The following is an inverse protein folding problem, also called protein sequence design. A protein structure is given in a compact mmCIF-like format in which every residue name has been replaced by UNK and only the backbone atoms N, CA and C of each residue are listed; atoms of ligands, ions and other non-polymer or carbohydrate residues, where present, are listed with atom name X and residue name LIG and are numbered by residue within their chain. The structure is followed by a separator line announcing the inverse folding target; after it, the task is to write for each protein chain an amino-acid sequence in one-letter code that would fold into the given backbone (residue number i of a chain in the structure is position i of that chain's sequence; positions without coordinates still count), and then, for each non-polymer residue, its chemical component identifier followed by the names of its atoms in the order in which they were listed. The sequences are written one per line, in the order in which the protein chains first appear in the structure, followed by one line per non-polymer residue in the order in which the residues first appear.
data_IF_177680971753
#
_entry.id   IF_177680971753
#
_cell.length_a   1.000
_cell.length_b   1.000
_cell.length_c   1.000
_cell.angle_alpha   90.00
_cell.angle_beta   90.00
_cell.angle_gamma   90.00
#
_symmetry.space_group_name_H-M   'P 1'
#
loop_
_entity.id
_entity.type
_entity.pdbx_description
1 polymer ?
#
# COMPACT_ATOMS: atom_id res chain seq x y z
N UNK A 1 -27.92 41.06 42.17
CA UNK A 1 -26.98 40.67 41.44
C UNK A 1 -27.56 38.84 40.84
N UNK A 2 -27.74 39.40 39.58
CA UNK A 2 -28.59 38.17 38.76
C UNK A 2 -27.58 37.48 37.98
N UNK A 3 -27.72 36.04 38.35
CA UNK A 3 -27.20 35.09 38.13
C UNK A 3 -27.25 34.70 36.78
N UNK A 4 -25.71 34.25 35.91
CA UNK A 4 -25.66 33.52 34.46
C UNK A 4 -27.21 32.85 34.06
N UNK A 5 -28.03 33.97 33.15
CA UNK A 5 -29.00 33.16 32.11
C UNK A 5 -27.98 32.80 31.04
N UNK A 6 -27.96 31.45 30.78
CA UNK A 6 -27.36 30.92 29.31
C UNK A 6 -28.00 31.52 28.15
N UNK A 7 -27.47 32.00 27.50
CA UNK A 7 -28.15 32.80 26.06
C UNK A 7 -29.12 31.49 25.89
N UNK A 8 -30.33 32.13 25.25
CA UNK A 8 -31.22 31.05 24.49
C UNK A 8 -30.58 30.09 23.21
N UNK A 9 -29.50 30.37 22.86
CA UNK A 9 -28.40 29.84 21.74
C UNK A 9 -27.63 28.56 22.44
N UNK A 10 -27.68 28.92 23.51
CA UNK A 10 -25.91 27.64 24.19
C UNK A 10 -26.78 26.08 24.13
N UNK A 11 -28.63 26.11 24.54
CA UNK A 11 -28.90 25.10 24.33
C UNK A 11 -29.29 24.03 23.25
N UNK A 12 -29.42 25.04 21.92
CA UNK A 12 -29.59 24.36 20.71
C UNK A 12 -28.40 23.78 20.13
N UNK A 13 -26.80 24.42 20.51
CA UNK A 13 -25.92 23.83 20.31
C UNK A 13 -25.39 22.55 21.03
N UNK A 14 -25.77 22.63 22.28
CA UNK A 14 -25.16 21.19 22.93
C UNK A 14 -26.47 20.07 22.58
N UNK A 15 -27.58 20.34 22.04
CA UNK A 15 -28.06 19.44 20.91
C UNK A 15 -27.65 19.07 20.10
N UNK A 16 -27.12 19.97 18.70
CA UNK A 16 -26.52 19.23 17.86
C UNK A 16 -24.86 18.79 18.13
N UNK A 17 -24.23 19.44 18.72
CA UNK A 17 -23.10 18.69 19.67
C UNK A 17 -23.11 16.83 20.11
N UNK A 18 -24.36 17.06 20.83
CA UNK A 18 -24.53 15.38 21.29
C UNK A 18 -25.26 14.71 19.89
N UNK A 19 -25.87 15.56 18.92
CA UNK A 19 -26.46 14.28 18.02
C UNK A 19 -25.44 14.03 17.01
N UNK A 20 -24.46 15.28 16.98
CA UNK A 20 -23.36 14.86 16.35
C UNK A 20 -22.66 13.08 16.82
N UNK A 21 -22.17 13.63 18.06
CA UNK A 21 -21.47 12.26 18.71
C UNK A 21 -22.63 10.77 18.38
N UNK A 22 -23.79 11.13 18.85
CA UNK A 22 -24.88 9.77 18.34
C UNK A 22 -25.12 9.56 17.48
N UNK A 23 -24.99 9.78 16.12
CA UNK A 23 -24.77 10.08 15.29
C UNK A 23 -23.49 9.35 14.15
N UNK A 24 -22.12 10.07 14.84
CA UNK A 24 -20.59 9.75 14.34
C UNK A 24 -20.66 8.26 15.07
N UNK A 25 -21.34 7.80 16.35
CA UNK A 25 -20.89 6.29 16.68
C UNK A 25 -22.35 5.25 15.88
N UNK A 26 -23.15 5.72 16.31
CA UNK A 26 -23.84 4.81 15.14
C UNK A 26 -23.17 4.80 13.66
N UNK A 27 -22.45 5.55 12.45
CA UNK A 27 -22.45 5.59 11.71
C UNK A 27 -21.76 4.67 12.40
N UNK A 28 -20.18 4.76 12.80
CA UNK A 28 -18.94 3.60 12.91
C UNK A 28 -19.85 2.32 13.53
N UNK A 29 -20.50 2.35 14.38
CA UNK A 29 -20.88 1.00 14.76
C UNK A 29 -21.79 0.06 14.05
N UNK A 30 -22.55 0.84 12.68
CA UNK A 30 -22.86 -0.11 11.18
C UNK A 30 -21.81 0.04 10.21
N UNK A 31 -21.30 0.96 10.51
CA UNK A 31 -20.62 0.56 9.46
C UNK A 31 -19.90 -0.79 9.04
N UNK A 32 -20.09 -1.27 7.69
CA UNK A 32 -19.36 -2.71 7.43
C UNK A 32 -18.55 -1.91 6.18
N UNK A 33 -17.22 -2.18 6.53
CA UNK A 33 -16.11 -1.85 5.61
C UNK A 33 -16.57 -2.76 4.09
N UNK A 34 -16.22 -2.07 3.34
CA UNK A 34 -16.77 -2.68 1.88
C UNK A 34 -15.30 -3.74 1.62
N UNK A 35 -15.55 -5.25 1.57
CA UNK A 35 -14.66 -5.93 1.58
C UNK A 35 -13.48 -5.53 0.39
N UNK A 36 -12.66 -5.47 0.45
CA UNK A 36 -10.59 -4.66 -0.19
C UNK A 36 -11.05 -5.11 -1.88
N UNK A 37 -11.52 -4.81 -2.49
CA UNK A 37 -12.44 -4.82 -4.01
C UNK A 37 -11.28 -6.05 -4.89
N UNK A 38 -10.01 -5.51 -3.98
CA UNK A 38 -9.15 -6.59 -5.07
C UNK A 38 -8.13 -7.30 -3.88
N UNK A 39 -8.39 -8.81 -3.47
CA UNK A 39 -7.49 -9.59 -2.37
C UNK A 39 -6.26 -9.28 -2.35
N UNK A 40 -5.54 -8.87 -1.79
CA UNK A 40 -4.04 -8.60 -1.79
C UNK A 40 -3.30 -10.03 -1.82
N UNK A 41 -2.24 -10.21 -2.93
CA UNK A 41 -1.34 -11.37 -2.86
C UNK A 41 0.29 -10.72 -2.26
N UNK A 42 -0.25 -11.55 -1.04
CA UNK A 42 1.12 -11.64 -0.21
C UNK A 42 2.56 -11.83 -0.55
N UNK A 43 3.36 -11.23 -1.03
CA UNK A 43 4.75 -11.78 -0.90
C UNK A 43 5.25 -12.09 -0.10
N UNK A 44 5.98 -13.01 0.24
CA UNK A 44 6.70 -13.92 1.21
C UNK A 44 8.65 -14.05 0.92
N UNK A 45 9.21 -13.81 1.20
CA UNK A 45 10.81 -14.07 1.50
C UNK A 45 11.11 -15.76 1.33
N UNK A 46 12.31 -16.14 1.27
CA UNK A 46 13.32 -15.46 0.79
C UNK A 46 13.47 -14.56 -0.50
N UNK A 47 13.47 -12.90 0.29
CA UNK A 47 14.00 -11.92 -0.73
C UNK A 47 15.67 -12.14 -1.25
N UNK A 48 16.14 -11.99 -2.66
CA UNK A 48 17.47 -12.73 -2.71
C UNK A 48 17.86 -11.20 -2.58
N UNK A 49 19.21 -10.42 -2.10
CA UNK A 49 19.98 -9.78 -1.94
C UNK A 49 20.82 -8.99 -3.38
N UNK A 50 20.22 -8.37 -4.05
CA UNK A 50 21.13 -7.95 -5.73
C UNK A 50 22.48 -7.31 -5.23
N UNK A 51 21.86 -6.28 -4.10
CA UNK A 51 23.01 -5.10 -3.55
C UNK A 51 22.23 -4.24 -3.21
N UNK A 52 23.11 -3.21 -2.08
CA UNK A 52 22.76 -1.67 -1.70
C UNK A 52 21.97 -1.89 -0.89
N UNK A 53 20.54 -1.13 -1.15
CA UNK A 53 19.11 -1.43 -0.33
C UNK A 53 18.20 -2.62 -1.10
N UNK A 54 18.84 -2.61 -2.52
CA UNK A 54 17.81 -3.62 -3.46
C UNK A 54 17.90 -5.10 -3.20
N UNK A 55 16.67 -6.13 -3.21
CA UNK A 55 16.01 -6.89 -3.00
C UNK A 55 15.02 -7.28 -3.99
N UNK A 56 15.61 -9.21 -4.39
CA UNK A 56 14.51 -9.14 -5.52
C UNK A 56 13.19 -10.16 -5.03
N UNK A 57 12.40 -10.05 -5.48
CA UNK A 57 11.26 -10.85 -5.01
C UNK A 57 10.48 -11.82 -6.46
N UNK A 58 10.84 -13.05 -6.14
CA UNK A 58 10.36 -14.11 -7.37
C UNK A 58 8.72 -14.28 -7.36
N UNK A 59 7.86 -14.76 -8.80
CA UNK A 59 6.90 -14.98 -7.73
C UNK A 59 6.35 -16.57 -8.89
N UNK A 60 5.60 -17.07 -8.23
CA UNK A 60 6.08 -18.34 -8.56
C UNK A 60 4.68 -18.37 -10.06
N UNK A 61 5.04 -19.03 -10.71
CA UNK A 61 4.81 -19.06 -12.60
C UNK A 61 3.05 -18.75 -13.01
N UNK A 62 2.49 -19.38 -11.97
CA UNK A 62 0.71 -19.33 -12.46
C UNK A 62 0.27 -17.67 -11.28
N UNK A 63 1.29 -17.21 -11.22
CA UNK A 63 0.96 -16.05 -10.44
C UNK A 63 0.64 -14.94 -11.40
N UNK A 64 -0.56 -14.24 -11.02
CA UNK A 64 -1.09 -13.44 -11.80
C UNK A 64 -0.46 -11.68 -10.94
N UNK A 65 0.97 -11.15 -11.58
CA UNK A 65 1.32 -9.99 -11.23
C UNK A 65 1.16 -8.39 -12.53
N UNK A 66 0.19 -8.94 -13.38
CA UNK A 66 -0.12 -8.29 -14.66
C UNK A 66 1.33 -7.85 -15.41
N UNK A 67 0.69 -7.14 -16.75
CA UNK A 67 1.87 -7.00 -17.41
C UNK A 67 3.58 -6.00 -16.51
N UNK A 68 4.09 -6.60 -16.39
CA UNK A 68 5.16 -6.17 -16.09
C UNK A 68 5.82 -5.43 -17.02
N UNK A 69 6.99 -4.50 -16.79
CA UNK A 69 7.46 -3.37 -17.38
C UNK A 69 8.58 -4.03 -18.90
N UNK A 70 9.07 -3.51 -19.60
CA UNK A 70 10.23 -3.70 -20.37
C UNK A 70 10.43 -3.06 -21.24
N UNK A 71 11.81 -3.33 -22.53
CA UNK A 71 12.71 -2.19 -22.75
C UNK A 71 11.67 -1.78 -24.34
N UNK A 72 10.30 -2.09 -24.77
CA UNK A 72 9.97 -1.85 -25.56
C UNK A 72 8.59 -0.58 -24.60
N UNK A 73 8.35 -1.07 -23.69
CA UNK A 73 7.05 -0.22 -22.99
C UNK A 73 7.30 -0.23 -21.25
N UNK A 74 8.65 0.98 -20.87
CA UNK A 74 9.31 1.00 -19.65
C UNK A 74 8.29 1.72 -18.23
N UNK A 75 7.43 1.88 -18.92
CA UNK A 75 6.21 2.07 -17.68
C UNK A 75 4.68 1.63 -17.93
N UNK A 76 4.62 0.31 -18.36
CA UNK A 76 3.45 0.16 -18.96
C UNK A 76 2.42 -0.91 -17.34
N UNK A 77 3.67 -1.35 -16.36
CA UNK A 77 3.11 -2.19 -15.50
C UNK A 77 2.01 -0.87 -14.22
N UNK A 78 1.33 -1.71 -14.25
CA UNK A 78 0.04 -1.03 -12.83
C UNK A 78 0.20 -1.63 -11.63
N UNK A 79 1.23 -2.69 -11.50
CA UNK A 79 1.95 -3.13 -10.24
C UNK A 79 2.34 -2.35 -9.32
N UNK A 80 1.33 -2.03 -8.02
CA UNK A 80 1.25 -1.43 -6.75
C UNK A 80 2.05 -2.29 -5.59
N UNK A 81 3.61 -1.76 -5.09
CA UNK A 81 3.93 -2.48 -4.06
C UNK A 81 3.16 -1.51 -2.98
N UNK A 82 3.01 -2.48 -1.62
CA UNK A 82 2.51 -2.66 -0.33
C UNK A 82 3.77 -2.70 0.98
N UNK A 83 4.05 -1.81 1.66
CA UNK A 83 4.89 -2.39 2.78
C UNK A 83 3.65 -2.07 3.99
N UNK A 84 3.52 -2.95 4.77
CA UNK A 84 2.64 -3.18 5.83
C UNK A 84 1.36 -2.14 5.88
N UNK A 85 0.83 -2.79 4.45
CA UNK A 85 -0.44 -2.58 3.64
C UNK A 85 -0.43 -0.71 3.33
N UNK A 86 0.90 -0.20 3.29
CA UNK A 86 0.73 1.10 3.23
C UNK A 86 1.77 1.24 1.53
N UNK A 87 1.12 2.13 0.55
CA UNK A 87 1.82 1.94 -0.97
C UNK A 87 3.07 2.22 -0.93
N UNK A 88 3.86 1.86 -1.46
CA UNK A 88 5.54 2.03 -1.24
C UNK A 88 5.55 2.68 -2.91
N UNK A 89 6.87 3.53 -3.00
CA UNK A 89 7.85 3.48 -3.99
C UNK A 89 8.48 4.51 -3.83
N UNK A 90 9.26 5.36 -5.31
CA UNK A 90 8.37 5.11 -6.44
C UNK A 90 8.38 3.76 -7.40
N UNK A 91 8.09 3.88 -8.11
CA UNK A 91 7.42 2.48 -8.98
C UNK A 91 8.43 2.97 -10.37
N UNK A 92 8.57 2.15 -11.36
CA UNK A 92 9.68 2.50 -12.40
C UNK A 92 11.04 2.61 -12.03
N UNK A 93 11.24 2.28 -10.89
CA UNK A 93 12.75 2.97 -10.83
C UNK A 93 13.98 1.91 -11.28
N UNK A 94 14.66 2.80 -11.86
CA UNK A 94 16.03 1.59 -11.97
C UNK A 94 16.49 1.31 -11.43
N UNK A 95 16.56 0.05 -11.68
CA UNK A 95 17.54 -0.64 -11.08
C UNK A 95 18.75 -0.50 -9.89
N UNK A 96 19.97 0.61 -10.37
CA UNK A 96 20.90 1.23 -9.45
C UNK A 96 20.59 2.20 -8.22
N UNK A 97 19.09 2.85 -9.01
CA UNK A 97 18.47 3.64 -7.84
C UNK A 97 18.32 3.31 -6.70
N UNK A 98 17.20 1.61 -6.95
CA UNK A 98 16.75 0.60 -5.61
C UNK A 98 18.33 0.63 -4.98
N UNK A 99 19.36 0.05 -5.63
CA UNK A 99 20.07 -0.41 -4.91
C UNK A 99 21.13 0.83 -3.97
N UNK A 100 21.10 1.71 -4.73
CA UNK A 100 21.86 3.21 -4.09
C UNK A 100 20.78 4.07 -3.00
N UNK A 101 19.59 4.56 -3.17
CA UNK A 101 18.88 4.85 -2.46
C UNK A 101 17.91 4.41 -1.67
N UNK A 102 17.43 3.30 -2.34
CA UNK A 102 16.26 2.56 -1.76
C UNK A 102 15.61 3.42 -1.78
N UNK A 103 14.60 3.27 -0.35
CA UNK A 103 13.78 4.26 0.14
C UNK A 103 12.46 3.60 -0.27
N UNK A 104 12.15 2.09 -0.46
CA UNK A 104 10.82 2.22 -0.88
C UNK A 104 10.20 1.75 -2.51
N UNK A 105 11.59 2.39 -3.44
CA UNK A 105 11.86 2.29 -5.02
C UNK A 105 11.57 0.82 -5.34
N UNK A 106 10.54 0.78 -6.61
CA UNK A 106 10.80 -0.72 -6.88
C UNK A 106 10.53 -0.59 -8.66
N UNK A 107 10.91 -1.80 -8.88
CA UNK A 107 10.50 -1.81 -10.36
C UNK A 107 10.01 -3.26 -10.87
N UNK A 108 8.90 -3.44 -11.40
CA UNK A 108 7.79 -4.54 -11.88
C UNK A 108 8.60 -5.02 -13.33
N UNK A 109 9.77 -5.87 -13.50
CA UNK A 109 10.31 -6.23 -15.25
C UNK A 109 10.21 -7.15 -15.85
N UNK A 110 10.04 -7.56 -17.10
CA UNK A 110 9.69 -8.55 -17.28
C UNK A 110 10.72 -9.13 -17.64
N UNK A 111 11.48 -10.67 -17.07
CA UNK A 111 12.81 -11.64 -17.45
C UNK A 111 12.31 -12.39 -18.22
N UNK A 112 13.48 -12.95 -19.07
CA UNK A 112 13.55 -14.37 -19.62
C UNK A 112 12.59 -15.46 -19.03
N UNK A 113 12.53 -15.41 -17.63
CA UNK A 113 11.89 -16.54 -16.51
C UNK A 113 10.80 -15.77 -16.31
N UNK A 114 10.02 -14.65 -16.95
CA UNK A 114 8.85 -14.54 -16.09
C UNK A 114 8.90 -12.88 -15.72
N UNK A 115 7.95 -12.38 -15.10
CA UNK A 115 7.86 -11.01 -14.50
C UNK A 115 8.51 -11.21 -12.91
N UNK A 116 9.65 -9.64 -12.58
CA UNK A 116 10.41 -10.05 -11.54
C UNK A 116 9.90 -8.82 -10.73
N UNK A 117 10.06 -8.85 -9.45
CA UNK A 117 9.93 -7.37 -8.40
C UNK A 117 11.42 -7.28 -8.00
N UNK A 118 11.61 -6.15 -8.71
CA UNK A 118 13.12 -5.80 -7.58
C UNK A 118 12.58 -4.03 -6.72
N UNK A 119 12.87 -4.37 -5.42
CA UNK A 119 12.44 -3.13 -4.34
C UNK A 119 13.57 -2.88 -3.45
N UNK A 120 13.06 -1.96 -2.29
CA UNK A 120 13.73 -2.09 -1.33
C UNK A 120 12.72 -1.59 -0.08
N UNK A 121 13.06 -1.66 0.75
CA UNK A 121 12.23 -1.47 2.04
C UNK A 121 12.51 0.23 1.89
N UNK A 122 11.31 0.51 2.52
CA UNK A 122 10.75 2.42 2.95
C UNK A 122 11.98 3.01 3.70
N UNK A 123 12.47 2.22 4.62
CA UNK A 123 13.77 2.32 5.56
C UNK A 123 14.81 1.86 5.23
N UNK A 124 15.04 1.20 4.37
CA UNK A 124 16.27 0.20 4.08
C UNK A 124 16.63 -1.02 4.51
N UNK A 125 15.96 -1.31 5.32
CA UNK A 125 16.05 -2.38 6.61
C UNK A 125 15.85 -3.85 5.12
N UNK A 126 16.51 -5.04 6.04
CA UNK A 126 16.82 -6.10 5.08
C UNK A 126 15.00 -6.65 5.42
N UNK A 127 14.27 -6.98 4.17
CA UNK A 127 12.78 -7.26 3.97
C UNK A 127 12.66 -8.36 4.73
N UNK A 128 13.73 -9.81 4.87
CA UNK A 128 13.45 -10.98 5.49
C UNK A 128 13.68 -10.86 6.98
N UNK A 129 14.10 -9.90 7.66
CA UNK A 129 14.33 -9.77 8.86
C UNK A 129 13.67 -8.83 9.70
N UNK A 130 13.10 -7.74 9.05
CA UNK A 130 12.41 -6.41 9.52
C UNK A 130 11.07 -6.61 10.12
N UNK A 131 10.37 -8.20 9.59
CA UNK A 131 9.37 -8.44 10.63
C UNK A 131 8.04 -7.76 9.28
N UNK A 132 8.15 -6.82 8.58
CA UNK A 132 7.38 -6.06 7.70
C UNK A 132 6.86 -7.22 6.60
N UNK A 133 5.42 -6.69 6.31
CA UNK A 133 4.76 -7.64 5.01
C UNK A 133 4.44 -6.63 3.20
N UNK A 134 4.84 -7.43 3.08
CA UNK A 134 5.04 -7.02 1.65
C UNK A 134 3.74 -8.17 0.65
N UNK A 135 2.83 -6.96 -0.43
CA UNK A 135 1.92 -7.26 -0.63
C UNK A 135 1.45 -6.55 -2.20
N UNK A 136 0.79 -7.07 -3.32
CA UNK A 136 -0.08 -6.27 -3.93
C UNK A 136 -1.06 -6.45 -4.43
N UNK A 137 -2.18 -5.48 -5.17
CA UNK A 137 -3.29 -6.27 -5.53
C UNK A 137 -3.34 -6.65 -6.79
N UNK A 138 -4.48 -7.87 -6.55
CA UNK A 138 -4.51 -8.91 -7.54
C UNK A 138 -4.68 -8.55 -8.49
N UNK A 139 -4.21 -8.11 -9.79
CA UNK A 139 -4.98 -7.50 -11.10
C UNK A 139 -5.78 -7.80 -11.57
N UNK A 140 -6.77 -7.28 -11.74
CA UNK A 140 -8.38 -7.71 -12.39
C UNK A 140 -8.01 -8.41 -13.95
N UNK A 141 -8.51 -9.71 -14.15
CA UNK A 141 -7.94 -10.44 -15.41
C UNK A 141 -8.74 -9.42 -16.40
N UNK A 142 -8.03 -9.22 -17.41
CA UNK A 142 -8.37 -8.37 -18.50
C UNK A 142 -9.30 -9.70 -19.46
N UNK A 143 -10.71 -10.01 -19.54
CA UNK A 143 -11.70 -10.64 -20.31
C UNK A 143 -11.59 -10.45 -21.63
#
# INVERSE_FOLDING_TARGET
MDWWTPSKTIKPALIAFALYFAVAGYLKYTYVPQPDPFPRVYISGPFYKLGGSSYAATFPPRENTGAADSADNPTRSTFQLYEDEKPIGPAHSLNADIANLGGGRYSHWQTDKGPALNFSATDNSDPNSSGKRYSYPKPRRAD
#
